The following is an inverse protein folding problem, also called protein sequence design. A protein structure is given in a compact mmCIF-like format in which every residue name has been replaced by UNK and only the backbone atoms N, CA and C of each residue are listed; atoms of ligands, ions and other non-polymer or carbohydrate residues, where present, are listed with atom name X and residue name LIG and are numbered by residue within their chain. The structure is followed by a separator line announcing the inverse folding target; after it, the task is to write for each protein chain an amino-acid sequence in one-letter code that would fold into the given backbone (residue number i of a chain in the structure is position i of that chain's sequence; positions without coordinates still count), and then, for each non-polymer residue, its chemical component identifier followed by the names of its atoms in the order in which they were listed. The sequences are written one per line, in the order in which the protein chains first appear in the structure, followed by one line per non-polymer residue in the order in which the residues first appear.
data_IF_006709995329
#
_entry.id   IF_006709995329
#
_cell.length_a   1.000
_cell.length_b   1.000
_cell.length_c   1.000
_cell.angle_alpha   90.00
_cell.angle_beta   90.00
_cell.angle_gamma   90.00
#
_symmetry.space_group_name_H-M   'P 1'
#
loop_
_entity.id
_entity.type
_entity.pdbx_description
1 polymer ?
#
# COMPACT_ATOMS: atom_id res chain seq x y z
N UNK A 1 0.08 41.97 11.22
CA UNK A 1 -0.26 40.37 10.82
C UNK A 1 0.72 39.27 11.66
N UNK A 2 0.29 38.49 12.68
CA UNK A 2 1.02 37.68 13.62
C UNK A 2 1.22 36.17 12.93
N UNK A 3 1.92 36.83 11.46
CA UNK A 3 2.08 35.07 11.25
C UNK A 3 3.78 34.64 11.09
N UNK A 4 4.26 33.91 11.46
CA UNK A 4 5.19 33.31 11.22
C UNK A 4 6.40 34.00 10.65
N UNK A 5 6.04 33.98 9.42
CA UNK A 5 6.41 34.60 8.06
C UNK A 5 7.45 36.05 8.77
N UNK A 6 6.32 36.58 10.22
CA UNK A 6 6.57 38.21 10.08
C UNK A 6 7.59 38.04 11.46
N UNK A 7 7.81 36.51 12.31
CA UNK A 7 8.42 36.45 13.35
C UNK A 7 9.50 36.29 13.17
N UNK A 8 10.01 35.77 12.05
CA UNK A 8 11.29 35.00 11.39
C UNK A 8 12.79 36.48 11.31
N UNK A 9 13.65 35.63 11.39
CA UNK A 9 14.89 36.47 11.32
C UNK A 9 15.73 35.96 10.82
N UNK A 10 16.39 36.49 9.40
CA UNK A 10 17.37 35.30 8.68
C UNK A 10 18.36 35.28 9.20
N UNK A 11 18.98 33.80 9.42
CA UNK A 11 20.37 34.17 9.45
C UNK A 11 21.83 34.60 8.74
N UNK A 12 22.33 34.92 9.53
CA UNK A 12 23.83 35.41 8.12
C UNK A 12 24.37 33.53 8.01
N UNK A 13 24.52 34.46 6.33
CA UNK A 13 25.02 32.99 5.80
C UNK A 13 26.45 32.67 5.85
N UNK A 14 27.47 31.74 6.52
CA UNK A 14 28.45 32.17 6.81
C UNK A 14 29.48 31.96 6.24
N UNK A 15 29.11 30.97 4.81
CA UNK A 15 30.26 30.84 3.91
C UNK A 15 29.43 30.84 2.62
N UNK A 16 28.71 32.00 2.13
CA UNK A 16 28.60 32.13 0.79
C UNK A 16 28.99 31.56 -0.48
N UNK A 17 30.61 31.40 -0.18
CA UNK A 17 31.48 31.09 -1.50
C UNK A 17 31.09 29.15 -1.75
N UNK A 18 31.13 28.70 -1.09
CA UNK A 18 31.10 27.78 -0.56
C UNK A 18 29.40 26.78 -1.11
N UNK A 19 28.66 27.92 -0.65
CA UNK A 19 27.25 27.85 -1.39
C UNK A 19 27.10 27.96 -2.66
N UNK A 20 28.09 29.06 -3.14
CA UNK A 20 27.83 29.38 -4.31
C UNK A 20 28.51 28.12 -5.34
N UNK A 21 29.92 27.93 -5.06
CA UNK A 21 30.66 27.04 -5.93
C UNK A 21 29.90 25.56 -5.72
N UNK A 22 29.00 24.99 -4.69
CA UNK A 22 27.87 23.79 -5.14
C UNK A 22 26.59 24.25 -6.17
N UNK A 23 25.98 24.87 -5.64
CA UNK A 23 24.86 25.77 -6.54
C UNK A 23 24.96 26.42 -7.56
N UNK A 24 25.86 27.34 -8.28
CA UNK A 24 26.19 27.96 -8.89
C UNK A 24 25.67 27.01 -10.55
N UNK A 25 24.59 27.74 -11.44
CA UNK A 25 24.30 27.04 -12.44
C UNK A 25 26.08 26.82 -13.21
N UNK A 26 26.19 26.06 -13.22
CA UNK A 26 27.58 25.23 -14.35
C UNK A 26 27.39 25.81 -15.73
N UNK A 27 28.29 26.86 -16.09
CA UNK A 27 29.04 27.69 -16.92
C UNK A 27 29.07 26.40 -18.13
N UNK A 28 28.12 25.93 -19.07
CA UNK A 28 28.70 25.52 -20.21
C UNK A 28 29.40 26.88 -20.92
N UNK A 29 30.89 26.18 -20.75
CA UNK A 29 31.62 27.24 -21.16
C UNK A 29 31.48 26.96 -23.30
N UNK A 30 31.09 28.36 -23.75
CA UNK A 30 30.86 28.12 -25.15
C UNK A 30 32.50 28.17 -25.70
N UNK A 31 32.69 27.20 -26.36
CA UNK A 31 33.86 27.30 -27.14
C UNK A 31 33.61 28.28 -28.09
N UNK A 32 34.38 29.60 -28.41
CA UNK A 32 34.68 30.57 -29.18
C UNK A 32 34.99 29.73 -30.25
N UNK A 33 34.76 29.89 -32.05
CA UNK A 33 35.04 29.35 -32.62
C UNK A 33 35.72 30.72 -33.68
N UNK A 34 37.01 30.40 -34.36
CA UNK A 34 37.97 31.70 -34.73
C UNK A 34 37.07 31.83 -35.44
N UNK A 35 36.75 33.27 -35.84
CA UNK A 35 36.70 34.06 -36.99
C UNK A 35 37.66 34.00 -37.90
N UNK A 36 37.61 32.78 -39.07
CA UNK A 36 38.16 32.99 -40.21
C UNK A 36 37.19 32.38 -41.66
N UNK A 37 36.33 34.05 -41.73
CA UNK A 37 35.76 33.76 -43.47
C UNK A 37 36.76 33.30 -44.56
N UNK A 38 36.45 31.93 -44.41
CA UNK A 38 36.74 31.49 -45.90
C UNK A 38 35.54 31.00 -46.68
N UNK A 39 35.14 31.29 -48.01
CA UNK A 39 34.32 30.94 -48.75
C UNK A 39 34.37 29.59 -49.21
N UNK A 40 33.35 29.00 -47.75
CA UNK A 40 32.83 27.72 -48.31
C UNK A 40 30.79 27.80 -49.09
N UNK A 41 30.83 27.88 -50.26
CA UNK A 41 29.58 27.45 -50.92
C UNK A 41 28.70 27.44 -50.01
N UNK A 42 27.60 27.67 -49.42
CA UNK A 42 26.36 27.69 -49.17
C UNK A 42 25.80 26.91 -50.43
N UNK A 43 26.32 25.45 -49.77
CA UNK A 43 25.12 24.18 -50.72
C UNK A 43 24.09 24.93 -50.25
N UNK A 44 22.81 25.22 -51.20
CA UNK A 44 21.33 25.00 -50.87
C UNK A 44 20.90 24.15 -49.91
N UNK A 45 21.23 24.49 -48.51
CA UNK A 45 20.41 23.15 -47.56
C UNK A 45 18.65 23.40 -48.02
N UNK A 46 18.74 22.60 -48.77
CA UNK A 46 17.60 21.85 -49.03
C UNK A 46 16.19 22.09 -47.93
N UNK A 47 15.30 23.01 -48.25
CA UNK A 47 14.31 23.46 -47.21
C UNK A 47 13.36 22.59 -46.87
N UNK A 48 13.79 22.21 -45.44
CA UNK A 48 13.25 21.00 -44.96
C UNK A 48 11.66 21.74 -44.47
N UNK A 49 10.43 20.96 -45.12
CA UNK A 49 9.08 20.77 -45.26
C UNK A 49 8.69 20.51 -43.78
N UNK A 50 7.60 21.86 -43.09
CA UNK A 50 7.19 21.40 -41.79
C UNK A 50 5.49 21.19 -42.09
N UNK A 51 4.93 20.49 -41.64
CA UNK A 51 3.52 20.41 -41.58
C UNK A 51 2.74 20.63 -40.53
N UNK A 52 3.46 20.14 -39.63
CA UNK A 52 3.19 20.47 -37.83
C UNK A 52 3.31 22.00 -37.50
N UNK A 53 2.76 22.23 -36.43
CA UNK A 53 3.01 23.46 -35.97
C UNK A 53 4.13 23.41 -34.73
N UNK A 54 4.58 24.40 -34.91
CA UNK A 54 6.22 24.55 -34.12
C UNK A 54 6.05 23.36 -32.66
N UNK A 55 4.94 24.02 -32.12
CA UNK A 55 5.03 23.44 -30.57
C UNK A 55 4.23 21.66 -30.64
N UNK A 56 3.84 21.48 -31.35
CA UNK A 56 3.61 20.05 -31.96
C UNK A 56 5.00 19.03 -32.63
N UNK A 57 5.04 20.16 -33.75
CA UNK A 57 6.76 19.13 -33.69
C UNK A 57 7.89 18.99 -32.99
N UNK A 58 8.04 20.12 -32.08
CA UNK A 58 8.96 19.83 -30.99
C UNK A 58 8.56 18.65 -29.92
N UNK A 59 6.64 18.68 -29.40
CA UNK A 59 6.69 17.85 -28.80
C UNK A 59 6.87 16.60 -29.22
N UNK A 60 6.75 15.98 -30.36
CA UNK A 60 6.79 14.45 -31.47
C UNK A 60 8.48 14.40 -31.37
N UNK A 61 9.19 15.81 -31.52
CA UNK A 61 10.36 15.42 -31.55
C UNK A 61 10.94 15.32 -30.43
N UNK A 62 10.68 15.81 -29.15
CA UNK A 62 10.86 15.14 -28.02
C UNK A 62 10.83 13.35 -27.49
N UNK A 63 9.94 13.18 -27.91
CA UNK A 63 9.51 11.55 -27.90
C UNK A 63 10.15 10.57 -28.75
N UNK A 64 10.28 11.33 -29.96
CA UNK A 64 11.53 10.65 -30.75
C UNK A 64 13.33 10.23 -30.10
N UNK A 65 13.50 11.49 -29.91
CA UNK A 65 14.56 11.66 -28.90
C UNK A 65 14.65 10.76 -27.96
N UNK A 66 13.66 10.48 -27.08
CA UNK A 66 13.49 9.71 -25.88
C UNK A 66 13.11 8.23 -26.21
N UNK A 67 12.36 7.72 -27.25
CA UNK A 67 12.15 6.31 -27.72
C UNK A 67 13.44 5.22 -27.66
N UNK A 68 14.35 5.70 -28.15
CA UNK A 68 15.61 5.05 -28.79
C UNK A 68 14.96 3.55 -29.27
N UNK A 69 13.79 3.43 -30.03
CA UNK A 69 13.42 2.49 -30.09
C UNK A 69 13.32 2.44 -31.59
N UNK A 70 13.59 1.30 -32.36
CA UNK A 70 13.27 1.32 -33.86
C UNK A 70 11.61 1.11 -34.16
N UNK A 71 11.13 1.09 -35.38
CA UNK A 71 9.42 1.12 -35.78
C UNK A 71 9.52 -0.31 -35.80
N UNK A 72 10.17 -0.90 -36.15
CA UNK A 72 9.95 -2.63 -36.39
C UNK A 72 9.18 -2.82 -34.73
N UNK A 73 10.23 -2.54 -33.55
CA UNK A 73 10.22 -3.11 -32.28
C UNK A 73 8.30 -2.58 -31.41
N UNK A 74 7.84 -0.93 -31.90
CA UNK A 74 7.08 -0.53 -31.87
C UNK A 74 5.53 -1.19 -32.70
N UNK A 75 5.97 -1.53 -33.75
CA UNK A 75 4.93 -2.68 -34.62
C UNK A 75 5.07 -4.12 -33.69
N UNK A 76 6.15 -4.42 -34.04
CA UNK A 76 5.58 -6.34 -33.16
C UNK A 76 5.29 -5.78 -32.09
N UNK A 77 5.51 -4.93 -30.76
CA UNK A 77 5.17 -4.98 -29.80
C UNK A 77 3.44 -5.01 -29.78
N UNK A 78 3.02 -3.94 -30.42
CA UNK A 78 1.51 -3.88 -30.32
C UNK A 78 0.67 -4.83 -31.53
N UNK A 79 1.28 -5.30 -32.45
CA UNK A 79 0.78 -6.68 -33.24
C UNK A 79 0.66 -7.75 -32.37
N UNK A 80 2.12 -7.55 -31.74
CA UNK A 80 2.02 -9.45 -30.77
C UNK A 80 0.80 -9.18 -29.40
N UNK A 81 0.67 -7.59 -28.93
CA UNK A 81 0.58 -7.48 -27.79
C UNK A 81 1.41 -8.19 -26.73
N UNK A 82 2.71 -7.43 -26.62
CA UNK A 82 3.86 -7.67 -26.06
C UNK A 82 4.46 -6.61 -25.84
N UNK A 83 4.31 -5.96 -24.31
CA UNK A 83 5.39 -4.89 -24.32
C UNK A 83 6.36 -5.22 -22.90
N UNK A 84 7.04 -6.12 -23.56
CA UNK A 84 8.58 -6.54 -22.59
C UNK A 84 9.48 -5.94 -23.03
N UNK A 85 9.72 -5.38 -24.40
CA UNK A 85 10.57 -4.85 -25.26
C UNK A 85 10.48 -3.48 -25.23
N UNK A 86 9.18 -2.86 -25.80
CA UNK A 86 8.52 -1.33 -25.56
C UNK A 86 7.29 -1.60 -24.12
N UNK A 87 7.93 -0.73 -23.28
CA UNK A 87 7.50 -0.76 -21.88
C UNK A 87 5.67 0.25 -21.81
N UNK A 88 5.07 -0.28 -20.73
CA UNK A 88 3.96 0.29 -21.11
C UNK A 88 3.50 1.94 -21.55
N UNK A 89 4.59 2.46 -20.62
CA UNK A 89 4.52 4.16 -20.43
C UNK A 89 4.78 4.05 -21.66
N UNK A 90 6.21 4.29 -22.71
CA UNK A 90 6.09 3.84 -23.90
C UNK A 90 5.04 3.91 -25.13
N UNK A 91 4.38 2.85 -25.26
CA UNK A 91 3.04 2.60 -25.71
C UNK A 91 2.01 3.84 -25.59
N UNK A 92 1.97 4.44 -23.97
CA UNK A 92 1.13 5.01 -23.78
C UNK A 92 1.36 6.67 -24.23
N UNK A 93 2.77 6.80 -24.43
CA UNK A 93 3.63 8.28 -24.82
C UNK A 93 2.84 8.36 -26.18
N UNK A 94 3.13 6.97 -27.07
CA UNK A 94 3.15 6.88 -28.61
C UNK A 94 1.37 7.29 -28.90
N UNK A 95 0.71 6.51 -28.14
CA UNK A 95 -0.58 6.44 -27.87
C UNK A 95 -0.89 8.27 -27.98
N UNK A 96 -0.49 8.76 -26.64
CA UNK A 96 -1.15 10.18 -26.64
C UNK A 96 -0.47 11.35 -27.85
N UNK A 97 0.66 10.72 -28.17
CA UNK A 97 1.14 11.48 -29.38
C UNK A 97 1.22 11.11 -30.94
N UNK A 98 0.47 10.31 -31.08
CA UNK A 98 -0.21 10.04 -32.54
C UNK A 98 -0.93 11.18 -33.31
N UNK A 99 -0.83 11.10 -34.36
CA UNK A 99 -1.35 12.26 -35.52
C UNK A 99 -2.85 11.97 -35.13
N UNK A 100 -3.05 13.18 -34.97
CA UNK A 100 -5.11 13.89 -35.11
C UNK A 100 -5.01 13.76 -36.58
N UNK A 101 -6.27 13.63 -36.86
CA UNK A 101 -6.96 13.23 -38.12
C UNK A 101 -6.66 14.07 -39.38
N UNK A 102 -6.97 15.59 -38.95
CA UNK A 102 -6.52 16.78 -39.55
C UNK A 102 -4.89 16.86 -39.81
N UNK A 103 -3.69 16.64 -38.85
CA UNK A 103 -2.46 15.98 -39.50
C UNK A 103 -2.36 14.62 -40.44
N UNK A 104 -2.99 13.61 -40.35
CA UNK A 104 -2.49 12.80 -40.49
C UNK A 104 -2.89 13.00 -42.53
N UNK A 105 -4.38 13.98 -42.90
CA UNK A 105 -4.58 14.28 -43.84
C UNK A 105 -3.72 15.09 -44.23
N UNK A 106 -3.05 15.93 -44.10
CA UNK A 106 -1.90 17.12 -44.39
C UNK A 106 -0.56 16.22 -44.77
N UNK A 107 -0.47 15.12 -43.77
CA UNK A 107 0.67 14.20 -43.94
C UNK A 107 0.25 13.23 -45.20
N UNK A 108 -0.43 12.30 -45.37
CA UNK A 108 -0.97 11.65 -46.25
C UNK A 108 -1.13 12.63 -47.53
N UNK A 109 -1.54 13.34 -47.35
CA UNK A 109 -1.58 14.20 -48.84
C UNK A 109 -0.45 14.43 -49.55
N UNK A 110 1.00 15.07 -48.23
CA UNK A 110 1.75 15.79 -48.88
C UNK A 110 2.79 13.93 -49.42
N UNK A 111 2.23 12.98 -49.12
CA UNK A 111 3.35 12.01 -49.22
C UNK A 111 2.44 11.05 -50.55
N UNK A 112 1.22 11.51 -51.00
CA UNK A 112 0.26 11.52 -52.46
C UNK A 112 1.01 12.28 -53.23
N UNK A 113 1.10 13.48 -52.82
CA UNK A 113 1.20 14.70 -53.90
C UNK A 113 2.34 15.51 -54.71
N UNK A 114 3.25 14.94 -53.96
CA UNK A 114 4.55 14.97 -53.70
C UNK A 114 5.21 14.88 -54.98
N UNK A 115 7.02 14.91 -55.52
CA UNK A 115 7.99 14.41 -55.89
C UNK A 115 8.56 13.43 -54.95
N UNK A 116 9.26 12.26 -55.02
CA UNK A 116 9.98 11.15 -54.14
C UNK A 116 10.92 12.04 -53.97
N UNK A 117 11.41 12.85 -54.16
CA UNK A 117 12.85 13.77 -53.49
C UNK A 117 11.85 15.10 -52.49
N UNK A 118 10.74 15.49 -52.85
CA UNK A 118 10.60 16.01 -51.57
C UNK A 118 9.61 15.53 -50.54
N UNK A 119 9.79 14.49 -50.62
CA UNK A 119 8.70 13.29 -49.61
C UNK A 119 10.34 12.93 -48.68
N UNK A 120 11.31 13.25 -49.43
CA UNK A 120 12.46 13.19 -48.16
C UNK A 120 13.06 14.19 -47.33
N UNK A 121 12.70 15.74 -47.82
CA UNK A 121 12.45 16.61 -47.03
C UNK A 121 11.11 16.79 -46.03
N UNK A 122 11.05 16.24 -46.00
CA UNK A 122 9.69 16.09 -44.58
C UNK A 122 10.31 16.06 -43.16
N UNK A 123 10.39 16.97 -42.64
CA UNK A 123 10.61 16.93 -41.14
C UNK A 123 10.60 15.73 -39.84
N UNK A 124 11.63 15.27 -39.38
CA UNK A 124 11.44 13.72 -39.08
C UNK A 124 9.81 14.20 -38.05
N UNK A 125 9.44 14.47 -37.30
CA UNK A 125 8.08 14.38 -36.56
C UNK A 125 7.32 14.32 -37.83
N UNK A 126 6.88 14.62 -38.47
CA UNK A 126 5.92 14.05 -39.27
C UNK A 126 5.84 12.88 -40.33
N UNK A 127 7.57 12.51 -40.38
CA UNK A 127 7.76 11.32 -40.83
C UNK A 127 7.66 9.95 -40.03
N UNK A 128 7.91 10.39 -38.91
CA UNK A 128 7.71 9.31 -37.35
C UNK A 128 6.29 9.25 -37.35
N UNK A 129 5.35 10.57 -37.25
CA UNK A 129 3.81 10.05 -37.09
C UNK A 129 3.45 9.59 -38.50
N UNK A 130 3.63 9.86 -39.65
CA UNK A 130 3.56 8.53 -40.45
C UNK A 130 3.24 7.08 -40.48
N UNK A 131 4.83 6.80 -40.21
CA UNK A 131 5.66 5.62 -40.28
C UNK A 131 4.34 5.05 -39.11
N UNK A 132 4.75 5.23 -37.75
CA UNK A 132 3.82 4.88 -36.75
C UNK A 132 2.11 4.74 -37.37
N UNK A 133 1.76 5.49 -38.06
CA UNK A 133 0.27 5.36 -38.36
C UNK A 133 -0.11 4.35 -39.87
N UNK A 134 1.20 3.81 -40.47
CA UNK A 134 1.28 2.45 -41.07
C UNK A 134 0.94 1.16 -40.27
N UNK A 135 1.30 1.33 -38.78
CA UNK A 135 1.13 0.02 -38.16
C UNK A 135 -0.07 -0.19 -38.03
N UNK A 136 -1.10 -1.40 -38.69
CA UNK A 136 -2.33 -1.67 -38.96
C UNK A 136 -3.58 -1.64 -37.54
N UNK A 137 -4.47 -0.38 -37.62
CA UNK A 137 -4.94 0.26 -36.59
C UNK A 137 -4.14 0.73 -35.23
N UNK A 138 -3.12 1.20 -35.01
CA UNK A 138 -2.12 1.21 -34.10
C UNK A 138 -2.95 1.99 -32.62
N UNK A 139 -3.95 2.46 -33.07
CA UNK A 139 -4.28 3.95 -31.84
C UNK A 139 -5.97 2.67 -31.23
N UNK A 140 -6.15 1.79 -31.91
CA UNK A 140 -6.92 0.70 -31.48
C UNK A 140 -6.39 -0.24 -30.31
N UNK A 141 -5.66 -0.91 -30.71
CA UNK A 141 -4.24 -1.60 -30.58
C UNK A 141 -3.74 -1.02 -29.37
N UNK A 142 -3.21 -0.05 -29.34
CA UNK A 142 -2.46 0.50 -28.18
C UNK A 142 -3.59 0.85 -27.12
N UNK A 143 -4.53 1.57 -27.50
CA UNK A 143 -5.53 1.50 -26.49
C UNK A 143 -6.05 0.39 -25.65
N UNK A 144 -6.23 -0.34 -26.38
CA UNK A 144 -6.20 -1.64 -25.98
C UNK A 144 -5.58 -2.47 -24.97
N UNK A 145 -4.27 -2.44 -25.37
CA UNK A 145 -2.91 -2.53 -24.57
C UNK A 145 -2.99 -2.20 -23.06
N UNK A 146 -3.16 -0.65 -23.31
CA UNK A 146 -3.25 0.47 -22.06
C UNK A 146 -4.40 -0.20 -21.45
N UNK A 147 -5.44 -0.60 -21.85
CA UNK A 147 -6.54 -0.69 -21.07
C UNK A 147 -6.30 -1.77 -20.47
N UNK A 148 -5.80 -3.06 -20.76
CA UNK A 148 -5.16 -3.83 -19.93
C UNK A 148 -4.52 -3.85 -19.00
N UNK A 149 -3.54 -2.93 -18.78
CA UNK A 149 -3.03 -2.72 -17.59
C UNK A 149 -3.67 -2.09 -16.85
N UNK A 150 -4.75 -0.97 -16.98
CA UNK A 150 -4.94 -0.16 -16.09
C UNK A 150 -6.08 -1.37 -15.82
N UNK A 151 -7.10 -1.72 -16.28
CA UNK A 151 -7.78 -2.79 -15.96
C UNK A 151 -7.34 -3.33 -14.66
N UNK A 152 -5.98 -4.10 -14.59
CA UNK A 152 -5.54 -5.08 -13.42
C UNK A 152 -5.26 -3.87 -12.78
N UNK A 153 -4.47 -2.85 -12.65
CA UNK A 153 -4.14 -2.21 -11.75
C UNK A 153 -5.63 -2.11 -10.68
N UNK A 154 -6.39 -1.80 -11.29
CA UNK A 154 -7.93 -0.70 -10.90
C UNK A 154 -8.60 -1.81 -10.32
N UNK A 155 -9.28 -2.79 -10.66
CA UNK A 155 -9.46 -4.04 -10.19
C UNK A 155 -8.67 -4.35 -8.68
N UNK A 156 -7.76 -5.04 -8.91
CA UNK A 156 -6.97 -5.15 -7.94
C UNK A 156 -6.33 -4.23 -6.51
N UNK A 157 -6.67 -2.75 -6.80
CA UNK A 157 -6.64 -1.60 -6.07
C UNK A 157 -8.39 -2.02 -5.04
N UNK A 158 -9.04 -1.77 -5.82
CA UNK A 158 -10.60 -1.87 -5.28
C UNK A 158 -10.30 -3.18 -4.66
N UNK A 159 -10.26 -4.49 -5.08
CA UNK A 159 -10.12 -5.96 -4.40
C UNK A 159 -9.12 -5.67 -2.78
N UNK A 160 -8.67 -4.64 -3.12
CA UNK A 160 -7.35 -4.95 -1.31
C UNK A 160 -8.31 -4.02 -0.54
N UNK A 161 -9.02 -2.99 -1.11
CA UNK A 161 -9.76 -2.27 -0.15
C UNK A 161 -11.30 -3.07 0.52
N UNK A 162 -11.74 -3.48 -0.43
CA UNK A 162 -12.79 -4.51 -0.47
C UNK A 162 -12.30 -6.04 0.61
N UNK A 163 -11.48 -6.25 0.59
CA UNK A 163 -10.96 -7.26 2.03
C UNK A 163 -10.68 -6.92 2.60
N UNK A 164 -9.74 -5.13 2.98
CA UNK A 164 -9.65 -5.04 4.11
C UNK A 164 -10.70 -4.61 5.27
N UNK A 165 -12.17 -4.47 4.56
CA UNK A 165 -12.97 -4.00 5.27
C UNK A 165 -13.98 -5.37 5.55
N UNK A 166 -14.34 -6.20 4.49
CA UNK A 166 -14.46 -7.27 4.70
C UNK A 166 -13.91 -8.14 5.95
N UNK A 167 -12.59 -8.48 6.08
CA UNK A 167 -11.84 -9.06 7.37
C UNK A 167 -12.05 -8.05 8.36
N UNK A 168 -11.77 -6.90 8.57
CA UNK A 168 -12.28 -6.49 9.98
C UNK A 168 -13.49 -6.43 10.26
N UNK A 169 -14.47 -6.60 9.13
CA UNK A 169 -16.14 -6.60 9.54
C UNK A 169 -16.43 -7.95 10.08
N UNK A 170 -15.48 -9.04 9.44
CA UNK A 170 -15.69 -10.38 9.89
C UNK A 170 -14.64 -10.39 11.48
N UNK A 171 -14.03 -9.96 11.67
CA UNK A 171 -13.44 -10.04 12.87
C UNK A 171 -14.03 -9.29 13.94
N UNK A 172 -14.81 -8.17 13.68
CA UNK A 172 -15.85 -7.20 14.75
C UNK A 172 -17.16 -8.56 14.80
N UNK A 173 -17.41 -9.10 13.99
CA UNK A 173 -18.65 -10.22 14.57
C UNK A 173 -18.46 -11.17 14.79
N UNK A 174 -16.86 -11.90 14.86
CA UNK A 174 -16.66 -13.56 15.05
C UNK A 174 -15.40 -13.43 15.84
N UNK A 175 -15.03 -12.69 16.33
CA UNK A 175 -13.57 -12.70 17.16
C UNK A 175 -14.18 -13.07 18.05
N UNK A 176 -13.99 -14.30 19.01
CA UNK A 176 -14.30 -14.14 20.27
C UNK A 176 -13.46 -13.72 21.15
N UNK A 177 -12.13 -13.56 20.78
CA UNK A 177 -11.65 -12.87 22.13
C UNK A 177 -11.20 -11.26 22.09
N UNK A 178 -12.43 -11.11 21.18
CA UNK A 178 -12.18 -9.74 21.00
C UNK A 178 -13.86 -9.22 21.79
N UNK A 179 -14.50 -10.18 22.01
CA UNK A 179 -15.93 -10.31 22.85
C UNK A 179 -15.20 -10.48 24.23
N UNK A 180 -14.58 -11.60 24.51
CA UNK A 180 -13.82 -11.41 25.87
C UNK A 180 -13.55 -9.84 26.18
N UNK A 181 -12.81 -9.38 25.99
CA UNK A 181 -12.01 -8.08 25.86
C UNK A 181 -13.23 -7.14 26.26
N UNK A 182 -14.52 -7.14 25.08
CA UNK A 182 -15.62 -6.06 25.33
C UNK A 182 -16.37 -6.70 26.86
N UNK A 183 -16.69 -8.06 26.65
CA UNK A 183 -17.11 -8.13 28.14
C UNK A 183 -16.36 -8.11 29.61
N UNK A 184 -15.04 -7.57 29.27
CA UNK A 184 -14.39 -7.18 30.54
C UNK A 184 -14.48 -6.22 31.21
N UNK A 185 -14.18 -5.11 29.57
CA UNK A 185 -14.88 -3.63 29.86
C UNK A 185 -16.28 -3.53 30.19
N UNK A 186 -17.25 -4.47 29.73
CA UNK A 186 -18.77 -4.09 30.63
C UNK A 186 -18.38 -4.55 32.13
N UNK A 187 -18.28 -5.60 32.48
CA UNK A 187 -17.93 -5.94 33.74
C UNK A 187 -17.52 -5.34 34.62
N UNK A 188 -16.53 -4.70 34.39
CA UNK A 188 -15.48 -3.46 35.00
C UNK A 188 -16.36 -2.31 34.92
N UNK A 189 -16.76 -2.02 33.78
CA UNK A 189 -17.66 -0.71 34.06
C UNK A 189 -19.27 -0.69 35.06
N UNK A 190 -19.50 -2.02 34.81
CA UNK A 190 -20.30 -2.12 35.88
C UNK A 190 -20.19 -2.29 37.28
N UNK A 191 -19.09 -2.80 37.45
CA UNK A 191 -18.67 -3.02 38.66
C UNK A 191 -17.97 -1.52 39.82
N UNK A 192 -17.45 -0.60 38.94
CA UNK A 192 -17.36 0.63 38.77
C UNK A 192 -18.23 1.03 39.35
N UNK A 193 -19.64 1.57 38.42
CA UNK A 193 -20.91 2.49 38.50
C UNK A 193 -21.35 1.45 39.45
N UNK A 194 -20.98 0.93 40.31
CA UNK A 194 -21.99 -0.06 40.83
C UNK A 194 -22.85 1.03 42.24
N UNK A 195 -24.09 0.51 41.99
CA UNK A 195 -25.27 1.93 43.36
C UNK A 195 -25.11 2.99 42.44
N UNK A 196 -24.87 3.40 40.64
CA UNK A 196 -25.58 4.28 40.21
C UNK A 196 -26.80 4.10 39.13
N UNK A 197 -28.15 4.01 39.47
CA UNK A 197 -29.47 3.77 38.71
C UNK A 197 -29.20 3.91 37.44
N UNK A 198 -28.20 4.91 36.46
CA UNK A 198 -28.65 5.00 35.33
C UNK A 198 -26.95 4.91 34.75
N UNK A 199 -25.93 4.21 35.34
CA UNK A 199 -24.99 3.58 35.06
C UNK A 199 -24.12 2.69 35.25
N UNK A 200 -24.67 1.74 36.25
CA UNK A 200 -24.89 0.30 36.45
C UNK A 200 -25.59 -0.76 35.93
N UNK A 201 -25.03 -1.73 36.03
CA UNK A 201 -25.70 -2.43 35.69
C UNK A 201 -26.62 -2.11 33.74
N UNK A 202 -25.79 -1.85 33.42
CA UNK A 202 -25.56 -1.72 31.72
C UNK A 202 -25.73 -3.44 31.27
N UNK A 203 -26.79 -3.58 30.19
CA UNK A 203 -26.71 -4.46 29.16
C UNK A 203 -25.32 -4.15 28.02
N UNK A 204 -25.16 -2.95 28.05
CA UNK A 204 -24.22 -2.30 27.22
C UNK A 204 -23.86 -1.62 26.92
N UNK A 205 -22.68 -0.99 26.07
CA UNK A 205 -22.40 0.41 26.23
C UNK A 205 -22.34 1.00 24.74
N UNK A 206 -22.30 2.22 24.45
CA UNK A 206 -21.78 2.76 23.27
C UNK A 206 -20.83 2.84 22.54
N UNK A 207 -19.89 2.38 21.68
CA UNK A 207 -18.84 2.30 21.09
C UNK A 207 -17.82 3.66 21.30
N UNK A 208 -18.34 4.43 21.18
CA UNK A 208 -17.79 6.30 21.65
C UNK A 208 -16.94 6.13 23.51
N UNK A 209 -17.27 5.17 23.71
CA UNK A 209 -16.69 5.30 25.24
C UNK A 209 -15.30 4.24 25.04
N UNK A 210 -14.93 3.29 24.18
CA UNK A 210 -14.10 2.51 23.79
C UNK A 210 -12.58 3.37 24.19
N UNK A 211 -12.09 4.46 23.20
CA UNK A 211 -11.11 5.39 23.02
C UNK A 211 -11.08 6.33 24.59
N UNK A 212 -11.85 6.35 25.61
CA UNK A 212 -12.11 7.06 26.84
C UNK A 212 -11.30 6.38 27.74
N UNK A 213 -11.15 5.01 27.40
CA UNK A 213 -10.87 4.10 28.63
C UNK A 213 -9.47 4.69 29.04
N UNK A 214 -8.88 4.96 28.48
CA UNK A 214 -7.49 5.60 28.97
C UNK A 214 -7.62 6.80 29.81
N UNK A 215 -8.24 7.51 29.88
CA UNK A 215 -8.78 8.31 30.58
C UNK A 215 -9.03 8.42 31.97
N UNK A 216 -9.50 6.80 32.34
CA UNK A 216 -9.62 6.31 33.53
C UNK A 216 -8.47 6.24 34.20
N UNK A 217 -8.40 6.44 34.98
CA UNK A 217 -7.01 6.26 35.94
C UNK A 217 -7.53 5.14 37.11
N UNK A 218 -6.50 4.68 37.51
CA UNK A 218 -6.11 4.08 39.09
C UNK A 218 -6.00 4.94 40.05
N UNK A 219 -6.56 4.99 41.31
CA UNK A 219 -6.35 6.16 42.42
C UNK A 219 -5.12 6.21 42.32
N UNK A 220 -3.86 5.99 41.83
CA UNK A 220 -2.60 6.82 42.31
C UNK A 220 -1.96 7.00 40.70
N UNK A 221 -2.86 7.15 40.05
CA UNK A 221 -2.49 7.55 38.54
C UNK A 221 -1.06 6.56 37.79
N UNK A 222 -1.44 5.66 37.98
CA UNK A 222 0.37 4.99 37.61
C UNK A 222 -0.83 3.68 36.31
N UNK A 223 -1.68 3.36 36.77
CA UNK A 223 -2.01 2.53 34.92
C UNK A 223 -4.05 3.21 35.23
N UNK A 224 -4.42 3.14 33.84
CA UNK A 224 -5.32 3.37 33.15
C UNK A 224 -6.54 2.00 33.25
N UNK A 225 -8.24 2.30 32.72
CA UNK A 225 -8.47 0.96 32.50
C UNK A 225 -8.22 0.07 31.18
N UNK A 226 -7.33 0.47 30.56
CA UNK A 226 -7.28 -0.06 29.27
C UNK A 226 -5.79 -0.79 29.83
N UNK A 227 -4.81 -0.46 30.43
CA UNK A 227 -4.02 -1.11 31.30
C UNK A 227 -4.43 -2.61 32.31
N UNK A 228 -5.36 -1.71 32.60
CA UNK A 228 -5.95 -3.36 33.85
C UNK A 228 -6.56 -4.31 33.23
N UNK A 229 -7.72 -4.17 32.30
CA UNK A 229 -8.17 -4.59 30.67
C UNK A 229 -6.97 -5.70 30.53
N UNK A 230 -6.10 -5.13 30.27
CA UNK A 230 -5.15 -5.68 29.54
C UNK A 230 -4.12 -6.77 30.15
N UNK A 231 -3.83 -6.53 30.99
CA UNK A 231 -3.26 -7.12 32.66
C UNK A 231 -4.18 -8.03 33.26
N UNK A 232 -5.49 -7.66 32.92
CA UNK A 232 -6.38 -9.17 33.63
C UNK A 232 -6.63 -10.01 32.40
N UNK A 233 -6.43 -9.50 30.87
CA UNK A 233 -6.92 -10.40 29.93
C UNK A 233 -5.50 -11.62 30.24
N UNK A 234 -4.51 -10.81 30.08
CA UNK A 234 -3.08 -11.45 30.41
C UNK A 234 -3.10 -12.41 31.32
N UNK A 235 -3.45 -12.28 32.41
CA UNK A 235 -3.76 -12.79 33.84
C UNK A 235 -4.27 -14.03 33.54
N UNK A 236 -5.78 -14.25 32.96
CA UNK A 236 -6.63 -14.77 33.52
C UNK A 236 -7.19 -15.65 31.98
N UNK A 237 -6.95 -15.02 31.16
CA UNK A 237 -7.45 -15.26 29.42
C UNK A 237 -6.34 -16.04 28.93
N UNK A 238 -5.05 -15.24 29.00
CA UNK A 238 -3.73 -15.83 28.26
C UNK A 238 -3.11 -17.10 29.11
N UNK A 239 -2.95 -18.25 29.02
CA UNK A 239 -2.11 -19.37 29.64
C UNK A 239 -0.39 -19.40 29.06
N UNK A 240 -0.10 -18.42 27.92
CA UNK A 240 0.93 -18.07 27.91
C UNK A 240 1.53 -16.71 28.11
N UNK A 241 0.68 -15.85 28.76
CA UNK A 241 1.11 -14.64 28.97
C UNK A 241 2.55 -14.63 29.46
N UNK A 242 3.40 -13.27 29.27
CA UNK A 242 4.99 -12.89 29.25
C UNK A 242 5.69 -14.02 28.53
N UNK A 243 4.95 -14.70 27.56
CA UNK A 243 5.93 -15.35 26.85
C UNK A 243 5.92 -15.66 25.44
N UNK A 244 6.51 -15.77 24.12
CA UNK A 244 6.46 -16.19 22.85
C UNK A 244 5.69 -16.59 22.37
N UNK A 245 4.99 -17.15 23.12
CA UNK A 245 3.54 -17.75 22.94
C UNK A 245 1.97 -17.53 23.27
N UNK A 246 2.59 -16.45 23.84
CA UNK A 246 1.32 -15.67 23.95
C UNK A 246 0.84 -14.45 22.64
N UNK A 247 -0.52 -14.57 22.38
CA UNK A 247 -1.14 -14.11 21.38
C UNK A 247 -1.86 -12.77 21.63
N UNK A 248 -1.79 -11.77 20.77
CA UNK A 248 -2.90 -10.60 20.92
C UNK A 248 -4.00 -10.91 20.51
N UNK A 249 -5.00 -10.65 21.09
CA UNK A 249 -6.58 -11.38 21.12
C UNK A 249 -7.12 -10.16 20.33
N UNK A 250 -6.32 -8.77 19.85
CA UNK A 250 -7.71 -8.03 19.09
C UNK A 250 -7.01 -7.58 17.71
N UNK A 251 -7.83 -7.90 16.54
CA UNK A 251 -7.39 -7.25 15.49
C UNK A 251 -5.94 -6.26 15.66
N UNK A 252 -5.36 -6.40 14.44
CA UNK A 252 -4.32 -5.45 14.16
C UNK A 252 -4.77 -3.89 13.98
N UNK A 253 -4.13 -3.20 14.48
CA UNK A 253 -5.08 -1.47 14.48
C UNK A 253 -4.66 -0.89 13.23
N UNK A 254 -3.54 -1.38 12.64
CA UNK A 254 -3.34 -0.54 10.94
C UNK A 254 -4.47 -1.28 10.24
N UNK A 255 -4.75 -2.52 10.25
CA UNK A 255 -6.33 -3.01 9.72
C UNK A 255 -7.44 -2.11 9.93
N UNK A 256 -7.78 -1.63 10.97
CA UNK A 256 -8.81 -0.81 10.96
C UNK A 256 -8.69 0.47 10.70
N UNK A 257 -7.64 1.03 10.64
CA UNK A 257 -6.67 2.67 9.59
C UNK A 257 -6.73 2.31 8.61
N UNK A 258 -6.48 0.95 8.00
CA UNK A 258 -7.00 1.63 6.29
C UNK A 258 -8.31 0.78 6.01
N UNK A 259 -9.24 0.02 7.32
CA UNK A 259 -10.61 0.02 6.84
C UNK A 259 -11.33 1.75 7.30
N UNK A 260 -11.19 2.27 7.61
CA UNK A 260 -11.32 3.79 8.00
C UNK A 260 -11.20 4.55 6.77
N UNK A 261 -10.30 4.33 6.31
CA UNK A 261 -9.84 5.31 4.94
C UNK A 261 -10.78 4.71 3.69
N UNK A 262 -11.59 3.88 3.73
CA UNK A 262 -12.10 3.28 2.26
C UNK A 262 -14.01 4.07 2.33
N UNK A 263 -13.77 4.71 1.65
CA UNK A 263 -15.57 5.10 1.15
C UNK A 263 -16.19 4.30 -0.14
N UNK A 264 -17.41 3.54 -0.07
CA UNK A 264 -17.87 3.12 -0.41
C UNK A 264 -18.14 3.91 -1.90
N UNK A 265 -18.73 5.04 -1.57
CA UNK A 265 -19.61 5.37 -2.70
C UNK A 265 -17.94 6.14 -4.16
N UNK A 266 -16.93 6.27 -3.61
CA UNK A 266 -15.79 6.26 -3.99
C UNK A 266 -15.36 4.58 -5.34
N UNK A 267 -15.45 3.51 -3.83
CA UNK A 267 -15.42 2.17 -4.61
C UNK A 267 -16.42 1.78 -5.85
N UNK A 268 -17.84 2.54 -5.61
CA UNK A 268 -18.81 1.82 -6.18
C UNK A 268 -19.03 2.43 -7.77
N UNK A 269 -18.38 3.76 -7.31
CA UNK A 269 -18.06 4.43 -8.97
C UNK A 269 -16.61 4.50 -9.76
N UNK A 270 -15.70 3.44 -9.10
CA UNK A 270 -14.61 3.29 -9.65
C UNK A 270 -15.20 1.59 -10.30
N UNK A 271 -15.67 1.08 -9.75
CA UNK A 271 -16.07 -0.78 -10.24
C UNK A 271 -17.14 0.32 -11.55
N UNK A 272 -17.96 1.17 -11.58
CA UNK A 272 -18.57 1.50 -12.72
C UNK A 272 -18.46 2.30 -13.71
N UNK A 273 -16.98 2.76 -13.49
CA UNK A 273 -16.41 3.58 -14.62
C UNK A 273 -15.70 2.37 -15.29
N UNK A 274 -14.99 1.47 -14.59
CA UNK A 274 -14.30 0.10 -14.84
C UNK A 274 -15.79 -0.43 -15.63
N UNK A 275 -16.39 -0.82 -15.63
CA UNK A 275 -17.37 -1.58 -16.82
C UNK A 275 -17.48 -0.70 -17.61
N UNK A 276 -17.73 0.51 -17.69
CA UNK A 276 -18.26 1.44 -18.74
C UNK A 276 -16.55 1.10 -19.56
N UNK A 277 -15.46 1.38 -19.15
CA UNK A 277 -14.20 1.53 -20.10
C UNK A 277 -14.09 -0.10 -20.54
N UNK A 278 -14.23 -1.05 -19.74
CA UNK A 278 -13.91 -1.99 -20.27
C UNK A 278 -15.18 -2.75 -21.27
N UNK A 279 -16.06 -2.05 -21.16
CA UNK A 279 -17.63 -2.36 -22.76
C UNK A 279 -16.99 -1.09 -23.68
N UNK A 280 -15.79 -0.11 -23.57
CA UNK A 280 -15.42 0.37 -24.39
C UNK A 280 -14.13 -0.22 -25.09
N UNK A 281 -13.46 -1.33 -24.17
CA UNK A 281 -12.57 -1.69 -24.81
C UNK A 281 -12.68 -2.85 -25.75
N UNK A 282 -13.99 -3.53 -25.24
CA UNK A 282 -14.53 -4.42 -25.95
C UNK A 282 -15.08 -4.00 -27.09
N UNK A 283 -15.68 -3.20 -27.65
CA UNK A 283 -15.72 -2.77 -29.01
C UNK A 283 -14.64 -2.38 -29.71
N UNK A 284 -13.58 -1.85 -29.02
CA UNK A 284 -12.41 -1.83 -29.93
C UNK A 284 -11.78 -2.78 -30.62
N UNK A 285 -11.78 -3.79 -29.58
CA UNK A 285 -11.52 -5.31 -30.09
C UNK A 285 -11.86 -5.51 -30.96
N UNK A 286 -13.33 -5.88 -30.97
CA UNK A 286 -14.19 -5.92 -31.96
C UNK A 286 -13.51 -5.17 -33.37
N UNK A 287 -14.00 -3.83 -33.31
CA UNK A 287 -13.25 -3.18 -34.25
C UNK A 287 -12.02 -3.17 -35.20
N UNK A 288 -10.81 -3.38 -34.54
CA UNK A 288 -9.61 -3.81 -34.92
C UNK A 288 -9.57 -5.32 -35.52
N UNK A 289 -10.40 -6.08 -34.92
CA UNK A 289 -10.36 -7.77 -35.26
C UNK A 289 -11.40 -7.45 -36.87
N UNK A 290 -11.87 -6.67 -37.06
CA UNK A 290 -13.20 -6.73 -38.00
C UNK A 290 -12.17 -5.87 -39.22
N UNK A 291 -11.63 -4.93 -38.55
CA UNK A 291 -10.30 -3.96 -39.78
C UNK A 291 -9.20 -4.74 -40.11
N UNK A 292 -8.77 -5.81 -39.37
CA UNK A 292 -7.52 -6.30 -39.63
C UNK A 292 -7.43 -7.05 -40.52
N UNK A 293 -6.63 -7.28 -42.01
CA UNK A 293 -6.16 -8.39 -42.66
C UNK A 293 -5.72 -9.67 -41.74
N UNK A 294 -5.95 -10.98 -42.29
CA UNK A 294 -5.61 -12.26 -41.66
C UNK A 294 -4.30 -12.38 -40.95
N UNK A 295 -3.10 -11.47 -41.59
CA UNK A 295 -1.86 -11.09 -41.60
C UNK A 295 -1.61 -10.62 -40.47
N UNK A 296 -2.48 -9.74 -39.87
CA UNK A 296 -2.30 -9.21 -38.34
C UNK A 296 -3.17 -9.32 -37.65
N UNK A 297 -4.20 -10.39 -37.67
CA UNK A 297 -5.38 -9.97 -36.40
C UNK A 297 -4.78 -10.95 -35.57
N UNK A 298 -3.83 -12.08 -35.81
CA UNK A 298 -3.22 -13.01 -34.24
C UNK A 298 -1.51 -12.11 -34.29
N UNK A 299 -1.63 -11.91 -33.13
CA UNK A 299 -2.05 -13.38 -31.68
C UNK A 299 -3.31 -11.54 -31.13
N UNK A 300 -3.40 -11.00 -31.63
CA UNK A 300 -4.12 -9.86 -31.18
C UNK A 300 -5.43 -10.14 -30.55
N UNK A 301 -6.06 -10.31 -31.73
CA UNK A 301 -7.55 -10.98 -31.35
C UNK A 301 -7.70 -12.53 -30.37
N UNK A 302 -6.93 -13.41 -30.27
CA UNK A 302 -6.62 -14.28 -29.08
C UNK A 302 -6.36 -13.85 -27.86
N UNK A 303 -5.83 -12.82 -27.75
CA UNK A 303 -5.06 -12.49 -26.48
C UNK A 303 -6.24 -11.00 -25.95
N UNK A 304 -6.40 -10.65 -27.15
CA UNK A 304 -7.36 -9.67 -26.28
C UNK A 304 -9.01 -10.50 -25.85
N UNK A 305 -9.51 -10.96 -27.00
CA UNK A 305 -10.59 -11.73 -26.70
C UNK A 305 -10.91 -12.41 -25.10
N UNK A 306 -9.44 -13.05 -25.23
CA UNK A 306 -9.37 -13.94 -23.83
C UNK A 306 -9.47 -13.14 -22.41
N UNK A 307 -8.38 -11.83 -22.65
CA UNK A 307 -8.65 -10.63 -21.65
C UNK A 307 -9.81 -10.25 -21.34
N UNK A 308 -10.58 -10.12 -22.63
CA UNK A 308 -12.17 -9.41 -21.91
C UNK A 308 -13.40 -10.24 -21.49
N UNK A 309 -12.69 -11.59 -21.86
CA UNK A 309 -14.09 -12.47 -21.02
C UNK A 309 -13.22 -12.77 -19.64
N UNK A 310 -12.09 -13.21 -20.07
CA UNK A 310 -11.41 -12.69 -17.97
C UNK A 310 -11.76 -11.51 -16.87
N UNK A 311 -11.75 -10.35 -17.83
CA UNK A 311 -11.65 -8.87 -17.37
C UNK A 311 -13.51 -8.46 -17.28
N UNK A 312 -14.34 -9.25 -17.65
CA UNK A 312 -15.57 -9.20 -17.48
C UNK A 312 -16.06 -10.06 -16.13
N UNK A 313 -15.37 -10.71 -16.00
CA UNK A 313 -16.10 -12.16 -14.64
C UNK A 313 -15.66 -11.55 -13.33
N UNK A 314 -14.04 -11.30 -13.79
CA UNK A 314 -13.12 -10.46 -12.71
C UNK A 314 -14.31 -9.23 -12.15
N UNK A 315 -14.47 -8.38 -13.16
CA UNK A 315 -15.53 -7.48 -12.90
C UNK A 315 -16.90 -7.54 -12.08
N UNK A 316 -17.18 -8.74 -12.54
CA UNK A 316 -18.75 -8.78 -11.69
C UNK A 316 -18.39 -9.66 -10.34
N UNK A 317 -17.40 -10.51 -10.16
CA UNK A 317 -17.28 -10.81 -8.73
C UNK A 317 -16.70 -10.28 -8.11
N UNK A 318 -15.70 -8.67 -8.28
CA UNK A 318 -15.39 -7.66 -7.32
C UNK A 318 -17.01 -6.96 -7.34
N UNK A 319 -17.62 -6.89 -8.36
CA UNK A 319 -19.32 -5.70 -7.84
C UNK A 319 -19.89 -6.84 -6.82
N UNK A 320 -20.02 -8.15 -7.06
CA UNK A 320 -20.47 -8.85 -5.94
C UNK A 320 -19.76 -9.05 -3.98
N UNK A 321 -18.69 -8.98 -4.59
CA UNK A 321 -17.70 -8.94 -3.48
C UNK A 321 -17.42 -7.21 -2.84
N UNK A 322 -17.91 -6.05 -3.54
CA UNK A 322 -18.65 -5.20 -3.06
C UNK A 322 -19.82 -5.11 -2.17
N UNK A 323 -20.76 -5.54 -2.87
CA UNK A 323 -21.55 -5.39 -2.14
C UNK A 323 -21.91 -6.41 -0.97
N UNK A 324 -21.32 -7.42 -0.91
CA UNK A 324 -20.92 -8.04 0.28
C UNK A 324 -20.63 -7.47 1.51
N UNK A 325 -19.23 -6.54 0.63
CA UNK A 325 -18.72 -6.27 1.89
C UNK A 325 -19.83 -4.82 2.83
N UNK A 326 -20.60 -4.11 1.97
CA UNK A 326 -21.47 -3.29 2.32
C UNK A 326 -21.89 -3.79 3.27
N UNK A 327 -23.04 -4.79 2.31
CA UNK A 327 -23.65 -5.41 3.71
C UNK A 327 -23.10 -6.39 5.42
N UNK A 328 -22.01 -6.54 4.65
CA UNK A 328 -21.24 -7.10 6.09
C UNK A 328 -20.93 -6.00 6.76
N UNK A 329 -20.13 -4.40 6.48
CA UNK A 329 -20.26 -3.15 7.22
C UNK A 329 -22.05 -2.96 8.06
N UNK A 330 -23.15 -3.31 6.91
CA UNK A 330 -24.08 -2.80 7.45
C UNK A 330 -24.60 -3.82 9.06
N UNK A 331 -24.16 -4.83 8.69
CA UNK A 331 -24.61 -5.85 9.89
C UNK A 331 -23.48 -5.40 11.15
N UNK A 332 -22.45 -5.11 10.65
CA UNK A 332 -21.68 -4.32 12.45
C UNK A 332 -22.57 -3.48 12.75
N UNK A 333 -22.67 -2.13 11.86
CA UNK A 333 -23.34 -1.26 12.63
C UNK A 333 -24.51 -1.30 12.94
N UNK A 334 -25.47 -2.18 12.76
CA UNK A 334 -26.54 -2.98 13.35
C UNK A 334 -26.05 -3.45 14.85
N UNK A 335 -25.16 -4.41 14.66
CA UNK A 335 -24.28 -5.28 15.68
C UNK A 335 -23.95 -4.23 16.89
N UNK A 336 -23.66 -3.22 16.38
CA UNK A 336 -23.09 -2.63 17.51
C UNK A 336 -23.97 -1.62 17.81
N UNK A 337 -25.33 -1.53 17.05
CA UNK A 337 -26.50 -0.59 17.37
C UNK A 337 -26.28 0.94 17.27
N UNK A 338 -24.96 0.90 15.92
CA UNK A 338 -24.64 2.19 16.11
C UNK A 338 -25.30 3.26 14.89
N UNK A 339 -25.14 4.56 15.29
CA UNK A 339 -26.10 5.66 14.61
C UNK A 339 -25.30 6.47 13.81
N UNK A 340 -26.09 6.69 12.60
CA UNK A 340 -25.38 7.96 11.73
C UNK A 340 -25.16 9.43 12.53
N UNK A 341 -23.82 10.10 12.32
CA UNK A 341 -23.62 11.27 13.53
C UNK A 341 -24.95 12.29 12.08
N UNK A 342 -25.25 13.38 13.15
CA UNK A 342 -26.12 14.87 13.12
C UNK A 342 -25.81 15.12 11.89
N UNK A 343 -26.67 15.06 10.99
CA UNK A 343 -27.03 15.47 9.45
C UNK A 343 -26.14 14.18 8.55
N UNK A 344 -25.80 13.02 8.50
CA UNK A 344 -25.31 11.97 7.81
C UNK A 344 -26.52 10.96 7.80
N UNK A 345 -26.91 10.33 6.77
CA UNK A 345 -27.60 9.62 6.23
C UNK A 345 -27.38 8.14 6.89
N UNK A 346 -26.41 7.69 6.54
CA UNK A 346 -25.77 6.23 6.92
C UNK A 346 -24.44 6.71 7.51
N UNK A 347 -24.28 5.30 8.38
CA UNK A 347 -22.89 5.22 9.46
C UNK A 347 -21.50 5.55 8.10
N UNK A 348 -20.54 6.10 8.59
CA UNK A 348 -19.49 6.11 7.55
C UNK A 348 -18.33 5.48 8.16
N UNK A 349 -17.51 4.25 7.36
CA UNK A 349 -16.65 3.06 8.10
C UNK A 349 -15.84 4.15 8.56
N UNK A 350 -15.31 5.66 8.47
CA UNK A 350 -14.07 6.30 9.35
C UNK A 350 -14.39 6.14 10.30
N UNK A 351 -15.95 6.58 10.36
CA UNK A 351 -16.66 6.43 11.96
C UNK A 351 -16.13 5.10 13.26
N UNK A 352 -17.08 4.20 12.54
CA UNK A 352 -16.78 2.77 12.79
C UNK A 352 -15.53 2.42 13.23
N UNK A 353 -14.64 2.38 12.35
CA UNK A 353 -13.32 1.80 12.44
C UNK A 353 -11.79 3.15 13.21
N UNK A 354 -12.78 3.93 13.03
CA UNK A 354 -11.51 4.86 14.14
C UNK A 354 -11.37 4.96 15.82
N UNK A 355 -13.28 4.02 15.97
CA UNK A 355 -13.54 4.24 17.31
C UNK A 355 -12.50 2.70 17.84
N UNK A 356 -12.44 1.69 16.63
CA UNK A 356 -11.48 0.56 16.72
C UNK A 356 -10.09 0.64 17.10
N UNK A 357 -9.75 1.13 16.05
CA UNK A 357 -8.30 1.83 16.01
C UNK A 357 -7.76 2.56 17.36
N UNK A 358 -8.29 3.66 17.33
CA UNK A 358 -7.88 4.09 18.77
C UNK A 358 -7.84 3.02 19.81
N UNK A 359 -8.64 2.41 19.82
CA UNK A 359 -8.93 1.67 21.47
C UNK A 359 -7.71 0.37 21.11
N UNK A 360 -7.68 -0.50 19.91
CA UNK A 360 -6.68 -1.01 19.61
C UNK A 360 -4.96 -0.83 19.65
N UNK A 361 -5.13 0.36 19.12
CA UNK A 361 -3.56 0.74 19.71
C UNK A 361 -3.08 1.06 20.40
N UNK A 362 -4.28 1.62 21.54
CA UNK A 362 -4.14 1.85 22.73
C UNK A 362 -3.64 0.48 23.96
N UNK A 363 -4.75 -0.32 23.23
CA UNK A 363 -4.65 -2.12 23.97
C UNK A 363 -3.49 -2.51 23.75
N UNK A 364 -2.71 -2.38 22.58
CA UNK A 364 -1.24 -3.47 22.24
C UNK A 364 -0.41 -2.36 22.31
N UNK A 365 -0.48 -1.07 22.34
CA UNK A 365 0.50 0.05 23.25
C UNK A 365 0.80 -0.90 24.96
N UNK A 366 -0.48 -0.98 25.54
CA UNK A 366 -0.29 -1.67 26.89
C UNK A 366 -0.15 -3.02 27.13
N UNK A 367 -0.46 -3.71 26.12
CA UNK A 367 -0.46 -5.62 26.10
C UNK A 367 1.48 -5.45 25.94
N UNK A 368 2.06 -5.19 25.02
CA UNK A 368 3.71 -5.26 24.58
C UNK A 368 3.96 -4.56 26.05
N UNK A 369 3.60 -3.42 26.40
CA UNK A 369 3.83 -2.92 28.23
C UNK A 369 4.00 -4.47 29.56
N UNK A 370 2.17 -4.67 29.10
CA UNK A 370 2.34 -5.53 30.45
C UNK A 370 2.54 -6.89 29.87
N UNK A 371 2.76 -7.43 28.62
CA UNK A 371 3.82 -8.84 28.39
C UNK A 371 4.94 -8.62 29.18
N UNK A 372 5.80 -7.50 28.66
CA UNK A 372 7.17 -7.45 28.86
C UNK A 372 7.02 -7.46 30.52
N UNK A 373 6.07 -7.34 31.54
CA UNK A 373 6.29 -7.03 33.30
C UNK A 373 6.24 -8.06 33.38
N UNK A 374 5.05 -8.80 33.10
CA UNK A 374 4.96 -10.31 33.18
C UNK A 374 5.73 -11.33 32.95
N UNK A 375 7.20 -11.33 31.61
CA UNK A 375 8.19 -11.66 31.66
C UNK A 375 9.19 -11.87 32.65
N UNK A 376 9.11 -9.98 33.25
CA UNK A 376 9.93 -10.28 33.85
C UNK A 376 9.74 -10.65 35.44
N UNK A 377 8.11 -10.70 35.95
CA UNK A 377 8.35 -11.42 37.00
C UNK A 377 8.13 -12.64 36.89
N UNK A 378 7.79 -13.55 35.70
CA UNK A 378 8.17 -15.13 35.78
C UNK A 378 9.68 -15.29 35.80
N UNK A 379 10.86 -13.94 35.24
CA UNK A 379 12.18 -14.60 35.33
C UNK A 379 12.99 -14.50 37.10
N UNK A 380 12.00 -13.36 37.28
CA UNK A 380 12.64 -13.40 38.84
C UNK A 380 12.04 -14.25 39.47
N UNK A 381 10.82 -15.34 39.42
CA UNK A 381 10.26 -16.20 40.26
C UNK A 381 10.82 -17.56 39.67
N UNK A 382 11.23 -17.46 38.53
CA UNK A 382 12.37 -18.72 38.48
C UNK A 382 13.56 -18.76 39.15
N UNK A 383 13.89 -17.45 38.82
CA UNK A 383 15.52 -17.60 39.45
C UNK A 383 15.70 -17.84 41.22
N UNK A 384 14.41 -17.08 41.56
CA UNK A 384 13.84 -17.33 43.14
C UNK A 384 14.29 -18.83 43.15
N UNK A 385 13.25 -19.42 42.84
CA UNK A 385 12.80 -20.84 42.89
C UNK A 385 14.09 -21.60 42.75
N UNK A 386 15.29 -21.17 42.00
CA UNK A 386 16.35 -21.71 41.47
C UNK A 386 17.52 -21.92 42.63
N UNK A 387 17.18 -20.69 43.17
CA UNK A 387 18.12 -20.27 44.30
C UNK A 387 17.40 -21.06 45.56
N UNK A 388 16.72 -21.13 45.79
CA UNK A 388 15.56 -22.30 46.65
C UNK A 388 16.03 -23.38 46.84
N UNK A 389 15.89 -24.28 45.51
CA UNK A 389 16.14 -25.29 45.17
C UNK A 389 17.85 -25.71 45.41
N UNK A 390 18.59 -24.77 44.89
CA UNK A 390 20.08 -25.04 45.60
C UNK A 390 20.70 -24.75 46.43
N UNK A 391 19.81 -24.13 47.46
CA UNK A 391 20.00 -23.91 49.14
C UNK A 391 19.79 -25.17 49.61
N UNK A 392 18.32 -25.80 49.37
CA UNK A 392 18.06 -27.21 49.90
C UNK A 392 18.85 -28.07 49.83
N UNK A 393 19.59 -28.26 48.53
CA UNK A 393 20.20 -29.44 48.30
C UNK A 393 21.18 -29.15 48.54
N UNK A 394 22.30 -27.91 48.66
CA UNK A 394 23.30 -27.91 49.98
C UNK A 394 22.99 -28.12 51.41
N UNK A 395 22.15 -28.20 51.91
CA UNK A 395 21.97 -28.33 53.09
C UNK A 395 21.07 -29.91 53.38
N UNK A 396 21.08 -30.66 52.40
CA UNK A 396 20.65 -32.05 52.43
C UNK A 396 22.16 -32.93 52.36
N UNK A 397 23.07 -32.22 51.26
CA UNK A 397 24.54 -32.64 51.37
C UNK A 397 25.32 -32.82 52.35
N UNK A 398 24.67 -32.10 53.76
CA UNK A 398 25.63 -31.59 54.65
C UNK A 398 25.49 -32.46 55.84
N UNK A 399 24.79 -33.49 55.65
CA UNK A 399 24.03 -35.02 56.59
C UNK A 399 25.17 -36.12 56.28
N UNK A 400 26.65 -35.60 56.27
CA UNK A 400 27.87 -36.78 56.41
C UNK A 400 27.65 -37.50 57.77
N UNK A 401 27.00 -38.36 57.89
CA UNK A 401 27.03 -39.35 59.62
C UNK A 401 28.63 -39.36 60.54
N UNK A 402 28.55 -38.59 61.71
CA UNK A 402 29.98 -39.16 62.43
C UNK A 402 30.29 -40.74 62.49
N UNK A 403 29.82 -41.30 61.89
CA UNK A 403 30.18 -42.80 62.18
C UNK A 403 30.58 -43.87 60.85
N UNK A 404 30.77 -43.07 60.03
CA UNK A 404 31.37 -43.71 58.40
C UNK A 404 32.28 -44.70 58.83
N UNK A 405 32.62 -45.74 58.23
CA UNK A 405 33.49 -47.17 57.97
C UNK A 405 34.88 -46.30 58.06
N UNK A 406 35.40 -45.36 57.17
CA UNK A 406 36.45 -44.65 57.26
C UNK A 406 37.07 -43.94 58.26
N UNK A 407 36.25 -43.60 59.46
CA UNK A 407 36.77 -43.43 60.94
C UNK A 407 36.31 -44.29 62.00
N UNK A 408 35.70 -45.20 61.41
CA UNK A 408 35.74 -46.58 62.10
C UNK A 408 37.32 -47.42 61.60
N UNK A 409 37.99 -47.54 60.50
CA UNK A 409 39.29 -47.79 60.06
C UNK A 409 40.18 -47.05 61.07
N UNK A 410 40.30 -46.13 60.78
CA UNK A 410 41.67 -45.37 61.12
C UNK A 410 41.58 -45.27 63.08
N UNK A 411 40.39 -45.61 63.56
CA UNK A 411 40.45 -45.83 65.17
C UNK A 411 41.34 -47.17 64.90
N UNK A 412 40.96 -48.01 64.29
CA UNK A 412 41.69 -49.29 64.03
C UNK A 412 43.47 -49.51 64.00
N UNK A 413 43.25 -48.78 63.00
CA UNK A 413 44.82 -48.92 62.75
C UNK A 413 45.52 -47.67 63.66
N UNK A 414 45.19 -46.93 64.23
CA UNK A 414 45.40 -46.06 65.81
C UNK A 414 45.82 -46.84 67.21
N UNK A 415 44.81 -48.22 66.59
CA UNK A 415 44.92 -48.79 68.27
C UNK A 415 46.17 -49.85 68.10
N UNK A 416 46.35 -49.95 66.88
CA UNK A 416 47.39 -51.19 66.22
C UNK A 416 48.79 -51.14 66.05
N UNK A 417 48.81 -49.72 66.06
CA UNK A 417 50.67 -48.90 66.55
C UNK A 417 50.38 -48.23 67.84
N UNK A 418 50.05 -49.29 69.03
CA UNK A 418 50.08 -49.18 70.66
C UNK A 418 50.85 -50.54 70.73
N UNK A 419 51.44 -51.50 70.85
CA UNK A 419 51.49 -53.04 71.07
C UNK A 419 52.81 -53.67 70.93
#
# INVERSE_FOLDING_TARGET
NNTLWGSLKEPDIVNTNEFEDLFSKAMLQQKKKPLSDTYEKKAKTKKIIKLLDGKRSQAVGILISSLHLEMKDIQQAVLNVDNSVVDLETIEALYENRATGDEMDKITKHYETSKEDEVKLLDKPEQFLYELSQIPDFAGRAHCIIFQSVFRDTISSIHRKVQIISSTCKALLECKALQDVIGLVLAFGNYMNGGNRTRGQADGFGLEILPKLKDVKSKDNRINLVDYVVLYHLRYFDQHAGTDKSVFPLPEPQDFFQAAQVKFDDLTKDIRKLKKDLTACEKDVQKVCTNSSEEHLQPFKQKMEAFVSEAQKEHSDEEDRLNAAQKSFQDVVNYFGLKPKSGEKEVAPSHVFLLWYEFCNDFRNSWVRQSKNISKERLKEAQENIKKITAEKRVETKKINAQSLKERLRQKEANVSSS
#
